data_IF_540728945277
#
_entry.id   IF_540728945277
#
_cell.length_a   1.000
_cell.length_b   1.000
_cell.length_c   1.000
_cell.angle_alpha   90.00
_cell.angle_beta   90.00
_cell.angle_gamma   90.00
#
_symmetry.space_group_name_H-M   'P 1'
#
loop_
_entity.id
_entity.type
_entity.pdbx_description
1 polymer ?
#
# COMPACT_ATOMS: atom_id res chain seq x y z
N UNK A 1 -36.71 -12.88 -24.14
CA UNK A 1 -35.81 -11.93 -23.52
C UNK A 1 -36.71 -11.16 -22.43
N UNK A 2 -36.47 -11.22 -21.14
CA UNK A 2 -37.69 -10.90 -20.15
C UNK A 2 -37.32 -9.19 -20.19
N UNK A 3 -36.36 -8.39 -20.24
CA UNK A 3 -35.84 -7.18 -20.29
C UNK A 3 -36.20 -6.40 -21.89
N UNK A 4 -36.32 -7.24 -22.58
CA UNK A 4 -36.64 -6.68 -23.86
C UNK A 4 -38.38 -6.58 -23.99
N UNK A 5 -38.79 -7.20 -23.20
CA UNK A 5 -40.63 -7.25 -22.80
C UNK A 5 -40.95 -6.41 -22.08
N UNK A 6 -40.22 -6.01 -21.09
CA UNK A 6 -40.38 -5.49 -20.15
C UNK A 6 -39.95 -4.16 -20.19
N UNK A 7 -39.22 -3.85 -21.22
CA UNK A 7 -38.83 -2.08 -21.90
C UNK A 7 -37.28 -1.40 -21.37
N UNK A 8 -36.57 -2.36 -19.74
CA UNK A 8 -36.02 -1.98 -19.32
C UNK A 8 -34.90 -3.06 -19.14
N UNK A 9 -33.99 -2.59 -18.73
CA UNK A 9 -32.66 -3.68 -18.17
C UNK A 9 -31.83 -3.00 -16.55
N UNK A 10 -31.77 -3.88 -16.06
CA UNK A 10 -31.46 -3.92 -14.06
C UNK A 10 -29.97 -4.19 -14.20
N UNK A 11 -28.59 -3.48 -14.44
CA UNK A 11 -27.68 -3.73 -14.36
C UNK A 11 -27.17 -3.30 -12.28
N UNK A 12 -27.66 -4.80 -11.76
CA UNK A 12 -27.52 -4.69 -10.27
C UNK A 12 -25.82 -4.76 -9.90
N UNK A 13 -25.05 -4.97 -10.40
CA UNK A 13 -23.18 -4.76 -10.29
C UNK A 13 -22.74 -3.74 -10.76
N UNK A 14 -23.43 -2.58 -11.66
CA UNK A 14 -23.23 -1.18 -12.23
C UNK A 14 -23.29 0.17 -10.64
N UNK A 15 -22.49 0.65 -10.39
CA UNK A 15 -22.59 1.59 -9.79
C UNK A 15 -23.26 2.99 -10.61
N UNK A 16 -24.20 3.40 -10.15
CA UNK A 16 -24.56 4.94 -11.73
C UNK A 16 -24.02 5.71 -11.86
N UNK A 17 -22.85 5.91 -11.14
CA UNK A 17 -22.29 7.06 -11.67
C UNK A 17 -20.90 6.12 -12.76
N UNK A 18 -20.23 5.26 -12.28
CA UNK A 18 -19.81 4.34 -13.27
C UNK A 18 -20.55 4.34 -14.67
N UNK A 19 -22.04 3.80 -14.46
CA UNK A 19 -22.63 3.78 -15.97
C UNK A 19 -23.00 5.45 -16.53
N UNK A 20 -22.80 6.66 -15.81
CA UNK A 20 -22.79 7.90 -16.45
C UNK A 20 -21.53 8.30 -16.98
N UNK A 21 -20.08 7.63 -16.79
CA UNK A 21 -19.26 8.08 -17.26
C UNK A 21 -19.30 7.21 -18.32
N UNK A 22 -19.69 5.90 -18.58
CA UNK A 22 -19.87 4.93 -19.54
C UNK A 22 -20.71 5.43 -20.48
N UNK A 23 -21.86 6.08 -20.62
CA UNK A 23 -22.56 7.00 -21.55
C UNK A 23 -21.79 8.54 -21.51
N UNK A 24 -21.30 9.14 -21.01
CA UNK A 24 -20.37 10.36 -21.50
C UNK A 24 -19.16 10.01 -22.47
N UNK A 25 -18.36 8.70 -22.00
CA UNK A 25 -17.71 8.23 -23.45
C UNK A 25 -18.64 7.72 -24.32
N UNK A 26 -19.49 7.12 -24.29
CA UNK A 26 -20.15 7.03 -25.55
C UNK A 26 -20.39 7.68 -26.77
N UNK A 27 -21.01 9.05 -25.59
CA UNK A 27 -21.29 10.23 -26.50
C UNK A 27 -20.57 10.88 -26.77
N UNK A 28 -19.43 10.90 -26.61
CA UNK A 28 -18.33 12.20 -25.99
C UNK A 28 -17.20 11.78 -26.84
N UNK A 29 -16.73 10.46 -26.99
CA UNK A 29 -15.59 9.91 -26.77
C UNK A 29 -14.78 9.98 -25.56
N UNK A 30 -15.10 10.87 -24.41
CA UNK A 30 -14.31 11.05 -23.20
C UNK A 30 -15.50 11.27 -22.13
N UNK A 31 -15.01 10.42 -20.80
CA UNK A 31 -15.61 10.49 -19.72
C UNK A 31 -15.71 11.63 -18.84
N UNK A 32 -16.16 12.11 -17.85
CA UNK A 32 -15.41 13.48 -17.00
C UNK A 32 -15.08 12.86 -16.01
N UNK A 33 -13.48 13.24 -15.29
CA UNK A 33 -13.39 12.94 -14.01
C UNK A 33 -14.20 13.66 -12.65
N UNK A 34 -14.93 12.78 -12.49
CA UNK A 34 -15.42 13.04 -11.28
C UNK A 34 -14.63 13.72 -10.12
N UNK A 35 -14.87 14.85 -9.42
CA UNK A 35 -14.21 15.20 -8.07
C UNK A 35 -14.25 14.34 -6.55
N UNK A 36 -13.21 13.73 -6.17
CA UNK A 36 -13.77 13.37 -4.51
C UNK A 36 -14.19 14.41 -3.58
N UNK A 37 -15.45 13.97 -3.24
CA UNK A 37 -16.21 14.59 -1.95
C UNK A 37 -15.23 14.47 -0.83
N UNK A 38 -14.42 15.58 -0.08
CA UNK A 38 -13.46 15.61 1.09
C UNK A 38 -14.44 14.91 2.41
N UNK A 39 -16.01 14.39 2.27
CA UNK A 39 -16.44 14.33 2.95
C UNK A 39 -16.54 12.43 3.46
N UNK A 40 -16.36 12.55 4.65
CA UNK A 40 -16.49 11.40 5.90
C UNK A 40 -16.06 9.94 6.10
N UNK A 41 -14.98 10.50 6.75
CA UNK A 41 -14.26 9.20 7.50
C UNK A 41 -14.60 9.63 8.73
N UNK A 42 -14.91 10.01 9.44
CA UNK A 42 -15.17 11.00 10.87
C UNK A 42 -16.70 10.11 10.95
N UNK A 43 -17.32 9.86 10.98
CA UNK A 43 -18.77 9.97 11.15
C UNK A 43 -19.36 8.32 11.30
N UNK A 44 -18.59 7.58 10.59
CA UNK A 44 -19.26 5.99 11.13
C UNK A 44 -18.06 5.02 12.45
N UNK A 45 -17.07 5.77 13.19
CA UNK A 45 -16.86 5.43 14.47
C UNK A 45 -18.09 5.45 15.43
N UNK A 46 -19.33 6.63 15.43
CA UNK A 46 -19.95 7.28 16.27
C UNK A 46 -21.12 6.48 16.78
N UNK A 47 -21.53 6.16 15.05
CA UNK A 47 -22.87 5.31 15.98
C UNK A 47 -23.26 4.15 16.03
N UNK A 48 -21.96 2.95 16.26
CA UNK A 48 -22.00 1.72 16.96
C UNK A 48 -21.93 1.60 18.03
N UNK A 49 -22.03 2.51 19.15
CA UNK A 49 -21.91 2.62 21.01
C UNK A 49 -23.22 2.88 21.37
N UNK A 50 -24.59 3.83 20.48
CA UNK A 50 -25.93 3.79 21.45
C UNK A 50 -26.91 2.86 20.84
N UNK A 51 -26.88 2.19 20.80
CA UNK A 51 -28.24 0.96 20.71
C UNK A 51 -28.23 -0.41 21.22
N UNK A 52 -28.04 -0.51 22.55
CA UNK A 52 -28.12 -1.83 23.44
C UNK A 52 -28.97 -1.33 24.53
N UNK A 53 -30.20 -1.38 25.05
CA UNK A 53 -31.11 -1.04 25.99
C UNK A 53 -32.49 -0.54 25.38
N UNK A 54 -33.41 -1.85 25.19
CA UNK A 54 -34.59 -1.86 25.75
C UNK A 54 -35.40 -2.61 24.97
N UNK A 55 -36.14 -4.00 25.21
CA UNK A 55 -36.96 -4.75 25.65
C UNK A 55 -36.75 -6.39 25.49
N UNK A 56 -36.77 -7.49 25.86
CA UNK A 56 -38.11 -7.28 26.96
C UNK A 56 -38.07 -8.76 27.67
N UNK A 57 -38.71 -9.10 29.02
CA UNK A 57 -38.50 -10.32 29.77
C UNK A 57 -39.40 -10.88 29.13
N UNK A 58 -39.04 -12.26 29.20
CA UNK A 58 -40.01 -13.72 29.19
C UNK A 58 -39.35 -14.67 29.09
N UNK A 59 -39.46 -15.02 30.66
CA UNK A 59 -39.12 -16.45 31.46
C UNK A 59 -39.43 -17.79 30.69
N UNK A 60 -38.77 -19.17 30.62
CA UNK A 60 -39.00 -20.19 30.90
C UNK A 60 -37.76 -20.77 31.56
N UNK A 61 -37.49 -21.70 32.47
CA UNK A 61 -37.27 -22.61 33.66
C UNK A 61 -36.47 -24.17 32.43
N UNK A 62 -35.27 -24.14 33.42
CA UNK A 62 -34.84 -25.35 32.45
C UNK A 62 -35.03 -27.00 32.36
N UNK A 63 -34.74 -28.00 31.24
CA UNK A 63 -34.96 -29.09 31.20
C UNK A 63 -33.40 -30.09 31.40
N UNK A 64 -33.36 -30.44 32.14
CA UNK A 64 -32.13 -31.51 32.86
C UNK A 64 -32.12 -32.65 31.97
N UNK A 65 -31.25 -33.12 31.52
CA UNK A 65 -30.87 -34.36 31.16
C UNK A 65 -29.04 -34.52 30.71
N UNK A 66 -28.52 -34.93 32.01
CA UNK A 66 -27.57 -36.26 32.07
C UNK A 66 -26.47 -36.56 31.21
N UNK A 67 -25.39 -36.54 32.20
CA UNK A 67 -23.82 -36.81 31.34
C UNK A 67 -23.95 -38.20 30.73
N UNK A 68 -23.03 -38.54 29.76
CA UNK A 68 -22.46 -39.63 29.37
C UNK A 68 -20.90 -39.38 29.55
N UNK A 69 -20.00 -39.96 30.38
CA UNK A 69 -18.60 -40.03 30.39
C UNK A 69 -17.78 -40.04 29.25
N UNK A 70 -16.66 -39.42 28.75
CA UNK A 70 -16.29 -40.11 27.69
C UNK A 70 -14.65 -40.07 28.72
N UNK A 71 -13.88 -40.77 29.24
CA UNK A 71 -12.61 -40.92 29.56
C UNK A 71 -11.33 -40.22 29.00
N UNK A 72 -10.79 -39.66 29.95
CA UNK A 72 -9.25 -39.30 30.00
C UNK A 72 -8.00 -40.90 29.64
N UNK A 73 -7.89 -40.38 28.12
CA UNK A 73 -6.04 -40.88 28.28
C UNK A 73 -5.26 -40.02 27.96
N UNK A 74 -3.98 -40.18 28.50
CA UNK A 74 -3.17 -39.51 29.11
C UNK A 74 -2.34 -38.71 27.69
N UNK A 75 -1.64 -37.56 27.85
CA UNK A 75 -1.16 -36.64 27.10
C UNK A 75 0.38 -37.13 26.89
N UNK A 76 1.03 -37.68 25.36
CA UNK A 76 2.32 -37.88 25.37
C UNK A 76 2.91 -36.89 24.88
N UNK A 77 3.94 -36.41 25.90
CA UNK A 77 5.27 -35.65 25.70
C UNK A 77 5.86 -35.86 24.25
N UNK A 78 5.83 -34.69 23.74
CA UNK A 78 6.78 -34.47 22.25
C UNK A 78 8.14 -34.69 22.37
N UNK A 79 9.01 -35.87 22.16
CA UNK A 79 10.54 -35.77 22.10
C UNK A 79 11.08 -34.33 21.78
N UNK A 80 12.22 -34.19 22.76
CA UNK A 80 13.03 -33.09 22.93
C UNK A 80 13.76 -33.25 20.92
N UNK A 81 13.32 -32.25 20.25
CA UNK A 81 14.14 -31.49 18.96
C UNK A 81 14.99 -30.45 19.49
N UNK A 82 16.53 -30.49 18.63
CA UNK A 82 17.56 -30.21 19.54
C UNK A 82 17.15 -28.78 18.54
N UNK A 83 16.98 -27.49 19.12
CA UNK A 83 16.92 -26.12 18.60
C UNK A 83 18.22 -25.67 17.57
N UNK A 84 17.81 -26.08 16.17
CA UNK A 84 18.57 -25.57 15.22
C UNK A 84 18.81 -24.16 15.40
N UNK A 85 20.34 -23.71 15.87
CA UNK A 85 20.18 -22.14 16.30
C UNK A 85 20.49 -21.89 14.72
N UNK A 86 19.20 -20.69 14.66
CA UNK A 86 19.53 -20.14 13.49
C UNK A 86 20.14 -18.71 13.74
N UNK A 87 21.46 -19.06 13.01
CA UNK A 87 22.32 -17.49 12.58
C UNK A 87 21.36 -16.33 12.83
N UNK A 88 21.21 -15.17 13.27
CA UNK A 88 20.74 -13.90 13.23
C UNK A 88 21.32 -12.97 11.78
N UNK A 89 20.92 -13.17 10.76
CA UNK A 89 21.72 -11.98 9.44
C UNK A 89 21.71 -10.93 10.25
N UNK A 90 22.46 -10.59 10.41
CA UNK A 90 22.92 -9.21 10.65
C UNK A 90 22.64 -8.13 9.58
N UNK A 91 21.72 -6.93 9.80
CA UNK A 91 21.91 -5.70 9.16
C UNK A 91 20.50 -5.92 8.71
N UNK A 92 19.96 -4.49 9.08
CA UNK A 92 18.78 -3.58 9.26
C UNK A 92 17.97 -3.03 9.86
N UNK A 93 19.00 -2.40 10.97
CA UNK A 93 18.76 -1.60 12.02
C UNK A 93 18.76 0.05 11.39
N UNK A 94 17.78 0.69 11.11
CA UNK A 94 17.34 1.44 10.94
C UNK A 94 16.59 2.03 12.19
N UNK A 95 17.46 2.81 13.19
CA UNK A 95 16.92 3.88 13.41
C UNK A 95 18.02 4.59 14.45
N UNK A 96 18.68 5.53 14.34
CA UNK A 96 20.02 6.30 14.56
C UNK A 96 20.20 6.24 16.19
N UNK A 97 21.43 5.93 16.82
CA UNK A 97 22.20 6.79 17.91
C UNK A 97 23.67 5.99 17.73
N UNK A 98 24.57 6.90 17.22
CA UNK A 98 26.21 6.85 16.37
C UNK A 98 26.62 7.09 18.25
N UNK A 99 26.78 5.77 19.07
CA UNK A 99 28.16 6.46 19.62
C UNK A 99 29.24 6.14 19.82
N UNK A 100 29.88 7.17 19.25
CA UNK A 100 31.24 7.10 18.48
C UNK A 100 32.22 6.62 20.02
N UNK A 101 32.67 5.09 19.68
CA UNK A 101 33.63 4.53 20.12
C UNK A 101 35.36 5.08 19.90
N UNK A 102 35.53 6.08 20.65
CA UNK A 102 37.05 6.66 20.58
C UNK A 102 37.77 5.86 20.72
N UNK A 103 38.13 4.67 20.31
CA UNK A 103 39.13 3.66 20.73
C UNK A 103 40.52 3.45 19.89
N UNK A 104 40.35 3.89 18.31
CA UNK A 104 41.63 3.50 17.22
C UNK A 104 42.25 4.75 16.92
N UNK A 105 42.86 4.90 18.15
CA UNK A 105 43.86 6.17 17.58
C UNK A 105 44.98 6.37 18.29
N UNK A 106 45.07 5.54 19.58
CA UNK A 106 46.76 5.26 20.86
C UNK A 106 46.90 4.20 21.37
N UNK A 107 47.83 3.26 20.75
CA UNK A 107 48.44 1.71 21.21
C UNK A 107 48.40 2.10 22.64
N UNK A 108 49.52 3.05 23.16
CA UNK A 108 50.10 2.62 24.45
C UNK A 108 50.14 4.52 25.02
N UNK A 109 50.20 4.18 26.55
CA UNK A 109 49.74 5.45 27.21
C UNK A 109 51.35 6.77 27.45
N UNK A 110 52.03 6.00 25.92
CA UNK A 110 53.53 7.08 25.99
C UNK A 110 53.45 7.98 25.09
N UNK A 111 52.50 7.56 23.40
CA UNK A 111 51.92 8.38 22.53
C UNK A 111 51.37 9.31 23.09
N UNK A 112 50.55 9.25 24.16
CA UNK A 112 49.29 10.40 24.79
C UNK A 112 50.54 11.47 25.63
N UNK A 113 51.51 11.22 26.34
CA UNK A 113 52.45 12.00 27.12
C UNK A 113 53.30 12.54 25.74
N UNK A 114 53.64 12.07 24.70
CA UNK A 114 54.43 12.78 23.86
C UNK A 114 53.60 13.07 22.80
N UNK A 115 52.68 13.49 22.83
CA UNK A 115 51.46 14.45 22.22
C UNK A 115 51.15 15.60 22.81
N UNK A 116 50.92 15.38 24.25
CA UNK A 116 51.21 16.33 25.15
C UNK A 116 52.01 17.93 25.23
N UNK A 117 53.04 16.71 24.87
CA UNK A 117 54.78 17.40 25.16
C UNK A 117 54.56 18.67 23.81
N UNK A 118 54.77 17.99 22.49
CA UNK A 118 54.56 18.87 21.36
C UNK A 118 53.62 20.23 21.31
N UNK A 119 52.61 19.76 21.88
CA UNK A 119 51.60 21.43 22.17
C UNK A 119 51.92 22.29 23.14
N UNK A 120 52.54 21.95 24.04
CA UNK A 120 53.62 22.88 25.33
C UNK A 120 54.51 23.37 24.34
N UNK A 121 55.09 22.73 23.83
CA UNK A 121 56.24 24.00 22.64
C UNK A 121 56.13 24.21 21.34
N UNK A 122 54.71 24.75 21.37
CA UNK A 122 54.19 25.33 20.10
C UNK A 122 54.30 25.21 18.92
N UNK A 123 54.56 23.79 18.43
CA UNK A 123 55.00 22.73 16.92
C UNK A 123 53.62 22.96 16.53
N UNK A 124 53.30 23.55 15.44
CA UNK A 124 52.11 23.43 14.73
C UNK A 124 51.28 21.92 14.60
N UNK A 125 50.39 21.66 14.73
CA UNK A 125 49.58 20.41 13.98
C UNK A 125 49.69 19.98 12.90
N UNK A 126 49.77 18.79 12.11
CA UNK A 126 49.83 18.57 10.93
C UNK A 126 48.47 18.66 10.45
N UNK A 127 48.18 19.39 9.49
CA UNK A 127 47.69 19.82 8.86
C UNK A 127 46.60 18.71 8.09
N UNK A 128 45.57 18.52 9.23
CA UNK A 128 44.80 17.47 9.12
C UNK A 128 44.34 17.49 7.29
N UNK A 129 45.03 17.37 6.30
CA UNK A 129 43.62 16.76 4.98
C UNK A 129 42.44 15.90 5.15
N UNK A 130 41.64 16.73 5.37
CA UNK A 130 39.92 15.62 5.89
C UNK A 130 40.06 14.61 4.79
N UNK A 131 40.43 13.74 5.27
CA UNK A 131 39.93 12.78 3.88
C UNK A 131 38.77 13.29 3.22
N UNK A 132 39.04 13.23 2.01
CA UNK A 132 37.77 13.42 0.48
C UNK A 132 37.03 12.52 1.44
N UNK A 133 35.67 13.28 1.95
CA UNK A 133 34.27 12.95 1.97
C UNK A 133 33.58 11.95 1.03
N UNK A 134 34.36 10.44 0.97
CA UNK A 134 33.63 9.48 0.07
C UNK A 134 32.02 9.78 0.24
N UNK A 135 31.41 10.42 -0.31
CA UNK A 135 29.86 10.30 0.04
C UNK A 135 29.54 8.68 -0.46
N UNK A 136 29.78 8.16 -0.35
CA UNK A 136 28.80 6.44 -0.22
C UNK A 136 27.12 7.10 -0.76
N UNK A 137 26.75 7.82 -2.06
CA UNK A 137 25.76 7.81 -2.16
C UNK A 137 25.27 6.83 -2.07
N UNK A 138 24.32 6.59 -1.07
CA UNK A 138 23.51 5.12 -0.67
C UNK A 138 22.51 5.74 -1.74
N UNK A 139 22.48 4.40 -2.68
CA UNK A 139 21.58 4.80 -4.14
C UNK A 139 20.07 4.69 -3.59
N UNK A 140 19.48 5.11 -3.11
CA UNK A 140 18.05 4.55 -2.98
C UNK A 140 17.29 4.06 -3.66
N UNK A 141 16.96 2.98 -3.97
CA UNK A 141 16.30 2.40 -4.46
C UNK A 141 14.77 2.73 -5.21
N UNK A 142 14.44 3.87 -4.74
CA UNK A 142 13.34 4.96 -5.30
C UNK A 142 13.28 5.68 -6.27
N UNK A 143 14.68 6.49 -6.33
CA UNK A 143 15.33 6.84 -6.95
C UNK A 143 14.77 6.93 -8.71
N UNK A 144 14.43 5.71 -9.10
CA UNK A 144 14.61 5.48 -10.49
C UNK A 144 12.73 4.72 -10.60
N UNK A 145 12.48 4.45 -9.42
CA UNK A 145 10.76 3.81 -9.58
C UNK A 145 9.94 4.81 -9.89
N UNK A 146 10.08 6.21 -9.32
CA UNK A 146 9.47 6.98 -10.07
C UNK A 146 9.71 7.56 -11.42
N UNK A 147 11.01 7.68 -12.18
CA UNK A 147 11.16 7.85 -13.29
C UNK A 147 10.64 6.85 -14.04
N UNK A 148 10.55 5.27 -13.68
CA UNK A 148 10.18 4.45 -14.58
C UNK A 148 8.71 4.29 -14.80
N UNK A 149 8.05 4.40 -13.62
CA UNK A 149 6.21 5.13 -13.73
C UNK A 149 6.04 6.29 -14.65
N UNK A 150 6.53 7.17 -14.46
CA UNK A 150 6.31 8.31 -15.10
C UNK A 150 6.59 8.16 -16.91
N UNK A 151 7.33 6.98 -16.92
CA UNK A 151 7.68 6.70 -18.19
C UNK A 151 6.88 5.40 -19.27
N UNK A 152 5.44 5.20 -18.18
CA UNK A 152 4.50 4.17 -18.50
C UNK A 152 3.91 5.12 -19.63
N UNK A 153 2.99 4.33 -20.70
CA UNK A 153 2.67 4.74 -21.25
C UNK A 153 1.14 3.76 -21.86
N UNK A 154 0.31 4.74 -22.06
CA UNK A 154 -1.14 4.17 -21.67
C UNK A 154 -1.59 4.56 -23.24
N UNK A 155 -2.37 3.68 -24.72
CA UNK A 155 -3.04 3.75 -25.56
C UNK A 155 -4.17 5.00 -25.34
N UNK A 156 -4.89 6.01 -26.75
CA UNK A 156 -5.79 6.27 -26.34
C UNK A 156 -5.97 7.92 -25.96
N UNK A 157 -6.75 9.02 -25.49
CA UNK A 157 -7.34 9.94 -25.18
C UNK A 157 -7.52 9.97 -23.85
N UNK A 158 -7.26 11.08 -23.11
CA UNK A 158 -7.62 11.25 -21.95
C UNK A 158 -8.90 11.73 -21.55
N UNK A 159 -9.41 11.23 -20.37
CA UNK A 159 -10.24 11.69 -19.92
C UNK A 159 -10.52 13.28 -19.54
N UNK A 160 -11.29 13.98 -19.02
CA UNK A 160 -11.54 15.30 -18.67
C UNK A 160 -10.23 15.28 -17.31
N UNK A 161 -9.56 16.29 -17.45
CA UNK A 161 -8.72 16.73 -16.03
C UNK A 161 -10.03 17.05 -14.61
N UNK A 162 -9.68 16.80 -13.94
CA UNK A 162 -10.31 16.99 -12.43
C UNK A 162 -9.16 17.82 -11.23
N UNK A 163 -9.28 18.84 -10.74
CA UNK A 163 -8.41 19.12 -9.71
C UNK A 163 -8.47 18.34 -8.38
N UNK A 164 -9.32 17.22 -7.66
CA UNK A 164 -9.60 16.61 -7.24
C UNK A 164 -9.96 14.97 -7.84
N UNK A 165 -9.06 14.64 -7.84
CA UNK A 165 -9.84 13.41 -9.33
C UNK A 165 -10.22 12.20 -7.93
N UNK A 166 -11.06 11.81 -8.32
CA UNK A 166 -11.48 10.69 -7.49
C UNK A 166 -10.69 9.08 -8.33
N UNK A 167 -9.76 9.01 -8.42
CA UNK A 167 -9.28 7.29 -8.28
C UNK A 167 -9.79 6.31 -8.74
N UNK A 168 -10.42 6.30 -7.89
CA UNK A 168 -11.66 4.92 -7.36
C UNK A 168 -12.45 4.91 -8.48
N UNK A 169 -13.06 5.87 -9.09
CA UNK A 169 -14.01 6.10 -10.13
C UNK A 169 -13.36 5.70 -11.56
N UNK A 170 -11.86 6.09 -11.82
CA UNK A 170 -11.17 5.16 -13.09
C UNK A 170 -10.84 3.85 -13.24
N UNK A 171 -10.66 3.20 -11.68
CA UNK A 171 -10.80 2.07 -11.40
C UNK A 171 -12.13 1.19 -11.71
N UNK A 172 -13.31 1.90 -11.22
CA UNK A 172 -14.70 1.04 -11.50
C UNK A 172 -14.65 1.20 -12.97
N UNK A 173 -14.53 2.18 -13.68
CA UNK A 173 -15.26 2.29 -15.11
C UNK A 173 -14.23 1.52 -15.98
N UNK A 174 -12.97 1.33 -15.52
CA UNK A 174 -11.88 0.45 -16.00
C UNK A 174 -12.89 -0.86 -15.75
N UNK A 175 -12.61 -1.38 -14.83
CA UNK A 175 -13.18 -2.83 -14.40
C UNK A 175 -14.56 -2.97 -14.89
N UNK A 176 -15.35 -2.02 -15.69
CA UNK A 176 -17.39 -2.01 -16.19
C UNK A 176 -16.27 -1.96 -17.59
N UNK A 177 -15.49 -1.37 -18.11
CA UNK A 177 -14.75 -1.35 -19.40
C UNK A 177 -14.31 -2.76 -19.96
N UNK A 178 -13.64 -3.19 -18.74
CA UNK A 178 -13.21 -4.88 -19.14
C UNK A 178 -14.21 -5.50 -19.15
N UNK A 179 -15.29 -5.53 -17.86
CA UNK A 179 -16.63 -6.77 -18.16
C UNK A 179 -17.22 -6.59 -19.27
N UNK A 180 -17.77 -5.49 -20.54
CA UNK A 180 -18.29 -5.37 -21.28
C UNK A 180 -17.52 -5.19 -22.54
N UNK A 181 -15.97 -5.05 -22.12
CA UNK A 181 -14.92 -5.67 -23.31
C UNK A 181 -15.33 -4.21 -24.19
N UNK A 182 -15.09 -2.73 -23.68
CA UNK A 182 -15.13 -1.70 -24.46
C UNK A 182 -13.58 -1.42 -24.30
N UNK A 183 -12.49 -2.10 -25.28
CA UNK A 183 -10.90 -1.53 -24.83
C UNK A 183 -10.63 -0.32 -25.46
N UNK A 184 -11.20 0.68 -25.72
CA UNK A 184 -11.07 1.92 -26.17
C UNK A 184 -11.27 2.90 -24.62
N UNK A 185 -12.34 2.64 -23.73
CA UNK A 185 -12.96 2.95 -22.90
C UNK A 185 -11.46 2.31 -21.51
N UNK A 186 -11.34 1.16 -21.54
CA UNK A 186 -10.84 0.77 -20.86
C UNK A 186 -8.80 1.39 -20.77
N UNK A 187 -8.36 1.20 -22.00
CA UNK A 187 -7.20 2.06 -22.25
C UNK A 187 -7.34 3.52 -21.80
N UNK A 188 -8.42 4.31 -22.48
CA UNK A 188 -8.66 5.82 -21.44
C UNK A 188 -8.84 5.71 -19.88
N UNK A 189 -9.58 5.12 -19.42
CA UNK A 189 -9.07 4.77 -17.95
C UNK A 189 -8.04 4.36 -17.22
N UNK A 190 -7.08 3.84 -17.81
CA UNK A 190 -5.67 3.35 -17.49
C UNK A 190 -5.16 4.94 -17.80
N UNK A 191 -4.98 5.29 -18.86
CA UNK A 191 -4.16 6.46 -19.41
C UNK A 191 -4.45 7.78 -18.30
N UNK A 192 -5.94 8.12 -17.93
CA UNK A 192 -6.46 8.93 -17.22
C UNK A 192 -5.56 9.05 -15.80
N UNK A 193 -6.27 7.44 -15.21
CA UNK A 193 -5.53 7.42 -13.78
C UNK A 193 -4.16 7.42 -13.90
N UNK A 194 -3.18 6.87 -14.64
CA UNK A 194 -1.49 7.39 -14.65
C UNK A 194 -1.40 8.89 -14.58
N UNK A 195 -2.54 9.55 -15.41
CA UNK A 195 -1.84 10.92 -15.43
C UNK A 195 -2.49 11.65 -14.03
N UNK A 196 -3.71 11.45 -13.30
CA UNK A 196 -4.02 11.76 -12.26
C UNK A 196 -3.29 11.46 -11.22
N UNK A 197 -2.56 10.18 -10.98
CA UNK A 197 -1.56 9.68 -10.12
C UNK A 197 -0.19 10.14 -10.78
N UNK A 198 0.35 10.52 -11.28
CA UNK A 198 1.26 11.42 -11.71
C UNK A 198 1.91 12.56 -11.03
N UNK A 199 -0.01 13.27 -11.08
CA UNK A 199 -0.10 14.77 -10.79
C UNK A 199 -0.25 14.60 -9.16
N UNK A 200 -0.62 13.56 -8.44
CA UNK A 200 -1.05 13.61 -7.05
C UNK A 200 0.25 13.33 -6.14
N UNK A 201 -0.25 14.58 -5.46
CA UNK A 201 0.71 14.44 -4.53
C UNK A 201 0.23 13.90 -2.20
N UNK A 202 1.31 12.56 -2.69
CA UNK A 202 0.43 12.00 -1.35
C UNK A 202 0.82 12.70 -0.28
N UNK A 203 -0.48 12.51 0.81
CA UNK A 203 0.07 13.21 1.77
C UNK A 203 -1.04 12.29 2.94
N UNK A 204 -0.54 12.67 4.62
CA UNK A 204 -1.85 11.74 5.45
C UNK A 204 -3.26 12.41 5.60
N UNK A 205 -3.27 13.49 4.81
CA UNK A 205 -4.91 13.71 4.20
C UNK A 205 -5.56 12.77 3.27
N UNK A 206 -4.88 12.38 2.70
CA UNK A 206 -5.28 11.79 0.88
C UNK A 206 -4.53 10.40 1.12
N UNK A 207 -4.49 9.81 1.99
CA UNK A 207 -3.66 8.48 1.76
C UNK A 207 -4.86 7.29 1.83
N UNK A 208 -5.97 7.68 2.50
CA UNK A 208 -7.08 7.44 1.86
C UNK A 208 -7.38 7.09 0.77
N UNK A 209 -7.69 8.10 -0.30
CA UNK A 209 -7.63 7.99 -1.65
C UNK A 209 -6.90 6.64 -2.42
N UNK A 210 -5.75 6.70 -2.44
CA UNK A 210 -5.06 5.60 -2.93
C UNK A 210 -4.83 4.39 -2.22
N UNK A 211 -5.34 4.63 -0.59
CA UNK A 211 -5.85 3.02 -0.43
C UNK A 211 -7.02 2.32 -0.86
N UNK A 212 -8.49 2.99 -0.67
CA UNK A 212 -9.23 2.51 -1.59
C UNK A 212 -9.06 2.13 -2.74
N UNK A 213 -8.65 2.76 -3.69
CA UNK A 213 -7.69 2.47 -4.78
C UNK A 213 -7.37 0.99 -5.30
N UNK A 214 -6.07 1.17 -4.46
CA UNK A 214 -5.83 -0.63 -4.31
C UNK A 214 -6.50 -1.61 -3.63
N UNK A 215 -7.21 -1.13 -2.42
CA UNK A 215 -8.32 -1.97 -2.07
C UNK A 215 -9.60 -2.74 -3.28
N UNK A 216 -9.85 -1.93 -3.81
CA UNK A 216 -10.76 -1.70 -4.81
C UNK A 216 -10.00 -2.60 -5.97
N UNK A 217 -9.08 -2.08 -6.28
CA UNK A 217 -8.04 -2.93 -7.19
C UNK A 217 -7.79 -4.12 -7.29
N UNK A 218 -7.42 -4.45 -6.12
CA UNK A 218 -6.80 -6.17 -5.29
C UNK A 218 -8.42 -6.93 -5.65
N UNK A 219 -9.36 -6.44 -4.88
CA UNK A 219 -10.61 -6.75 -5.08
C UNK A 219 -11.46 -7.37 -6.06
N UNK A 220 -11.05 -6.61 -7.07
CA UNK A 220 -12.68 -6.70 -8.28
C UNK A 220 -11.33 -7.19 -9.59
N UNK A 221 -10.29 -7.19 -9.51
CA UNK A 221 -9.21 -7.82 -10.56
C UNK A 221 -8.46 -9.18 -10.64
N UNK A 222 -9.56 -9.79 -9.61
CA UNK A 222 -8.74 -11.12 -9.27
C UNK A 222 -9.52 -12.24 -10.70
N UNK A 223 -10.16 -11.78 -11.52
CA UNK A 223 -10.86 -12.86 -12.26
C UNK A 223 -10.34 -11.89 -13.88
N UNK A 224 -9.27 -12.50 -14.22
CA UNK A 224 -8.55 -12.88 -15.29
C UNK A 224 -9.32 -11.68 -16.45
N UNK A 225 -8.02 -10.59 -16.81
CA UNK A 225 -8.39 -10.15 -17.80
C UNK A 225 -7.74 -10.97 -18.94
N UNK A 226 -7.94 -10.50 -20.53
CA UNK A 226 -8.19 -11.74 -21.41
C UNK A 226 -6.63 -11.58 -21.94
N UNK A 227 -5.79 -10.46 -21.19
CA UNK A 227 -4.28 -10.82 -21.75
C UNK A 227 -3.33 -11.29 -20.38
N UNK A 228 -3.99 -11.79 -19.36
CA UNK A 228 -3.40 -12.31 -18.53
C UNK A 228 -3.31 -11.04 -16.69
N UNK A 229 -2.40 -10.93 -16.16
CA UNK A 229 -2.13 -9.74 -14.85
C UNK A 229 -2.74 -8.57 -15.34
N UNK A 230 -3.54 -8.45 -14.19
CA UNK A 230 -4.77 -6.88 -14.93
C UNK A 230 -3.53 -5.76 -14.57
N UNK A 231 -3.32 -4.73 -15.55
CA UNK A 231 -3.08 -3.54 -15.77
C UNK A 231 -2.89 -2.60 -15.05
N UNK A 232 -4.57 -2.67 -14.35
CA UNK A 232 -4.95 -2.36 -13.24
C UNK A 232 -4.44 -2.17 -12.16
N UNK A 233 -3.81 -3.44 -11.57
CA UNK A 233 -3.34 -3.77 -10.49
C UNK A 233 -1.81 -3.76 -10.43
N UNK A 234 -1.11 -3.70 -11.76
CA UNK A 234 0.22 -3.51 -11.65
C UNK A 234 0.53 -1.99 -11.88
N UNK A 235 -0.65 -1.19 -12.50
CA UNK A 235 -0.14 0.20 -12.34
C UNK A 235 -0.57 0.88 -11.02
N UNK A 236 -1.70 0.24 -10.08
CA UNK A 236 -1.74 1.22 -8.83
C UNK A 236 -0.31 0.33 -8.01
N UNK A 237 -0.16 -0.92 -7.99
CA UNK A 237 0.87 -1.17 -6.98
C UNK A 237 2.16 -0.75 -7.34
N UNK A 238 2.61 -0.23 -8.65
CA UNK A 238 3.81 0.36 -9.03
C UNK A 238 3.81 2.12 -8.49
N UNK A 239 2.63 2.47 -8.65
CA UNK A 239 2.58 4.34 -7.91
C UNK A 239 2.46 3.93 -5.99
N UNK A 240 1.98 2.44 -5.42
CA UNK A 240 2.33 2.39 -4.03
C UNK A 240 3.93 1.88 -3.87
N UNK A 241 4.29 1.18 -4.43
CA UNK A 241 5.86 1.18 -4.30
C UNK A 241 6.52 2.69 -4.30
N UNK A 242 6.21 3.35 -5.08
CA UNK A 242 6.71 4.72 -5.49
C UNK A 242 6.29 5.91 -4.31
N UNK A 243 5.34 5.47 -3.52
CA UNK A 243 4.89 5.98 -2.30
C UNK A 243 5.11 5.35 -0.72
N UNK A 244 5.94 4.11 -1.06
CA UNK A 244 5.63 3.28 0.09
C UNK A 244 6.07 3.90 1.29
N UNK A 245 7.27 4.38 1.60
CA UNK A 245 7.37 5.04 2.86
C UNK A 245 6.08 5.99 3.52
N UNK A 246 5.39 6.91 2.71
CA UNK A 246 4.04 7.52 2.86
C UNK A 246 3.01 6.70 3.23
N UNK A 247 2.66 5.53 3.05
CA UNK A 247 1.83 4.56 2.62
C UNK A 247 2.04 3.60 3.79
N UNK A 248 3.42 3.59 4.40
CA UNK A 248 3.63 2.64 6.00
C UNK A 248 3.72 3.39 6.96
N UNK A 249 3.12 4.62 6.95
CA UNK A 249 2.77 5.08 8.15
C UNK A 249 1.42 4.83 8.13
N UNK A 250 0.63 4.75 7.58
CA UNK A 250 -0.41 4.48 7.89
C UNK A 250 -0.84 2.70 8.27
N UNK A 251 -1.66 2.26 9.21
CA UNK A 251 -1.88 0.89 9.64
C UNK A 251 -3.05 -0.04 8.75
N UNK A 252 -3.42 0.51 7.88
CA UNK A 252 -4.24 -0.09 6.66
C UNK A 252 -3.73 -0.40 5.82
N UNK A 253 -2.67 -0.06 5.51
CA UNK A 253 -1.82 -0.76 4.52
C UNK A 253 -1.61 -1.89 4.81
N UNK A 254 -1.04 -2.21 6.27
CA UNK A 254 -0.86 -3.68 6.59
C UNK A 254 -2.02 -4.67 6.71
N UNK A 255 -3.10 -4.35 6.69
CA UNK A 255 -4.36 -4.95 6.88
C UNK A 255 -4.89 -5.35 5.12
N UNK A 256 -4.42 -4.53 4.91
CA UNK A 256 -4.51 -4.79 3.17
C UNK A 256 -3.78 -5.43 2.79
N UNK A 257 -2.06 -5.53 3.08
CA UNK A 257 -0.88 -6.62 2.83
C UNK A 257 -1.83 -8.15 3.32
N UNK A 258 -2.27 -7.95 4.46
CA UNK A 258 -2.51 -9.62 5.17
C UNK A 258 -3.54 -10.20 4.61
N UNK A 259 -4.83 -9.25 3.85
CA UNK A 259 -5.83 -9.47 3.35
C UNK A 259 -5.53 -10.03 1.80
N UNK A 260 -5.01 -9.50 1.73
CA UNK A 260 -4.30 -9.80 -0.13
C UNK A 260 -3.39 -10.72 -0.37
N UNK A 261 -3.05 -11.99 -0.59
CA UNK A 261 -1.66 -12.55 -0.29
C UNK A 261 -0.75 -11.98 -1.42
N UNK A 262 -1.33 -11.79 -2.73
CA UNK A 262 -0.67 -11.19 -4.03
C UNK A 262 0.07 -10.16 -3.72
N UNK A 263 -0.35 -9.15 -3.49
CA UNK A 263 -0.32 -7.48 -2.86
C UNK A 263 1.40 -7.56 -2.47
N UNK A 264 1.77 -7.89 -1.70
CA UNK A 264 2.82 -8.10 -1.08
C UNK A 264 4.10 -8.52 -1.95
N UNK A 265 3.37 -9.77 -2.57
CA UNK A 265 4.31 -10.34 -4.18
C UNK A 265 4.80 -9.21 -5.12
N UNK A 266 3.21 -8.74 -5.59
CA UNK A 266 3.57 -7.44 -6.22
C UNK A 266 4.56 -6.14 -5.61
N UNK A 267 4.24 -5.87 -4.94
CA UNK A 267 4.92 -5.04 -4.33
C UNK A 267 6.35 -4.81 -4.29
N UNK A 268 6.83 -6.25 -3.20
CA UNK A 268 8.32 -6.85 -3.41
C UNK A 268 9.09 -6.50 -4.71
N UNK A 269 8.15 -6.87 -5.87
CA UNK A 269 8.24 -7.25 -7.43
C UNK A 269 8.62 -5.87 -7.76
N UNK A 270 7.85 -4.66 -7.46
CA UNK A 270 8.22 -3.25 -8.17
C UNK A 270 9.31 -2.48 -6.93
N UNK A 271 9.23 -2.78 -5.69
CA UNK A 271 10.38 -2.13 -5.00
C UNK A 271 11.88 -2.85 -5.17
N UNK A 272 12.17 -3.74 -6.12
CA UNK A 272 13.34 -4.33 -6.60
C UNK A 272 14.04 -4.20 -7.50
N UNK A 273 13.06 -3.46 -8.28
CA UNK A 273 13.13 -3.59 -9.92
C UNK A 273 13.75 -2.56 -10.33
#
# INVERSE_FOLDING_TARGET
MKESTEGHAVLEDVEEDTFIGFCEFAYLGAYKTPQRSETTYDTNLRNSTEREGEQDMLRAEPEVVLAEEHSLQPESEPDDVPAQEWDPIDGLALNGRVRMNNRDIYTTKKDWISFRRKIAYGIPLPEEKEPAKHVTYVQYPYDGLWEQFRQLRFAGTEASHSTIPDLVFHGKLYVFATRYLVDSLRTQCLKSLHRDLCEFSLNKRNINHVLDLIEYAYQESGRGEPEGESTLRNLVIHYAACEARTLAEDPRLRDLLNGFSEMGSDMVTKLVN
#
